data_IF_175231336960
#
_entry.id   IF_175231336960
#
_cell.length_a   1.000
_cell.length_b   1.000
_cell.length_c   1.000
_cell.angle_alpha   90.00
_cell.angle_beta   90.00
_cell.angle_gamma   90.00
#
_symmetry.space_group_name_H-M   'P 1'
#
loop_
_entity.id
_entity.type
_entity.pdbx_description
1 polymer ?
#
# COMPACT_ATOMS: atom_id res chain seq x y z
N UNK A 1 15.63 28.19 -16.76
CA UNK A 1 14.99 26.74 -16.03
C UNK A 1 13.72 27.12 -17.53
N UNK A 2 13.54 26.76 -18.53
CA UNK A 2 12.13 26.82 -19.58
C UNK A 2 11.78 25.62 -20.00
N UNK A 3 10.77 25.34 -19.21
CA UNK A 3 9.73 24.05 -19.09
C UNK A 3 8.47 24.55 -18.25
N UNK A 4 7.61 24.00 -19.01
CA UNK A 4 6.49 24.30 -17.70
C UNK A 4 6.32 23.42 -16.62
N UNK A 5 6.02 24.00 -15.77
CA UNK A 5 5.86 23.64 -14.26
C UNK A 5 5.63 21.44 -14.16
N UNK A 6 6.36 20.95 -13.65
CA UNK A 6 5.63 19.81 -14.00
C UNK A 6 5.84 18.46 -12.80
N UNK A 7 4.58 17.37 -12.24
CA UNK A 7 4.76 16.68 -11.42
C UNK A 7 6.29 16.54 -10.74
N UNK A 8 7.31 16.33 -11.32
CA UNK A 8 8.94 15.60 -11.07
C UNK A 8 9.73 16.72 -10.39
N UNK A 9 9.07 18.00 -10.43
CA UNK A 9 9.66 19.34 -9.82
C UNK A 9 9.16 19.79 -8.45
N UNK A 10 8.05 18.51 -8.03
CA UNK A 10 7.20 18.89 -6.68
C UNK A 10 8.18 17.75 -5.44
N UNK A 11 8.69 19.15 -4.68
CA UNK A 11 9.56 18.57 -3.92
C UNK A 11 8.92 17.72 -2.45
N UNK A 12 7.60 17.78 -1.95
CA UNK A 12 6.90 18.07 -0.72
C UNK A 12 5.24 19.24 -1.03
N UNK A 13 5.13 19.18 0.06
CA UNK A 13 4.17 20.27 0.81
C UNK A 13 4.29 20.43 2.25
N UNK A 14 4.19 22.34 2.73
CA UNK A 14 4.06 22.38 3.81
C UNK A 14 2.58 22.46 4.52
N UNK A 15 2.51 22.02 5.74
CA UNK A 15 1.39 22.04 6.03
C UNK A 15 1.09 22.79 7.14
N UNK A 16 -0.51 23.57 7.19
CA UNK A 16 -0.91 23.98 8.24
C UNK A 16 -1.83 23.42 9.16
N UNK A 17 -2.30 23.03 10.22
CA UNK A 17 -3.15 21.95 10.22
C UNK A 17 -3.83 22.30 12.09
N UNK A 18 -5.02 22.56 12.34
CA UNK A 18 -5.49 23.26 13.77
C UNK A 18 -6.45 21.86 13.77
N UNK A 19 -5.77 21.07 14.62
CA UNK A 19 -6.75 19.73 15.46
C UNK A 19 -7.87 20.41 16.34
N UNK A 20 -9.07 20.88 16.22
CA UNK A 20 -10.19 21.22 17.44
C UNK A 20 -10.89 20.60 18.14
N UNK A 21 -11.58 21.65 18.75
CA UNK A 21 -12.49 20.42 19.93
C UNK A 21 -11.92 19.12 20.92
N UNK A 22 -10.16 19.68 21.14
CA UNK A 22 -9.40 18.74 22.09
C UNK A 22 -9.96 18.47 23.66
N UNK A 23 -10.44 17.26 24.09
CA UNK A 23 -9.68 17.83 25.76
C UNK A 23 -8.45 17.86 25.88
N UNK A 24 -8.41 18.02 27.44
CA UNK A 24 -7.19 18.17 27.93
C UNK A 24 -6.37 17.21 27.84
N UNK A 25 -7.06 15.74 28.18
CA UNK A 25 -6.25 14.96 27.71
C UNK A 25 -5.95 14.30 26.15
N UNK A 26 -6.44 14.73 25.74
CA UNK A 26 -6.58 14.47 24.42
C UNK A 26 -5.47 15.43 23.75
N UNK A 27 -5.21 15.97 23.70
CA UNK A 27 -3.50 17.57 23.94
C UNK A 27 -2.61 17.14 24.38
N UNK A 28 -2.70 17.10 25.55
CA UNK A 28 -1.34 15.90 26.52
C UNK A 28 -1.23 14.87 25.85
N UNK A 29 -1.77 13.53 25.39
CA UNK A 29 -1.40 12.57 24.55
C UNK A 29 -1.21 12.78 23.26
N UNK A 30 -1.79 13.63 22.52
CA UNK A 30 -1.21 14.52 20.79
C UNK A 30 0.62 14.79 21.45
N UNK A 31 0.53 15.79 22.44
CA UNK A 31 2.04 16.27 22.91
C UNK A 31 3.36 14.94 22.96
N UNK A 32 2.75 13.94 24.02
CA UNK A 32 3.35 12.99 23.61
C UNK A 32 3.86 12.08 22.43
N UNK A 33 3.11 11.92 21.93
CA UNK A 33 3.02 11.35 20.69
C UNK A 33 4.16 11.66 19.37
N UNK A 34 3.62 13.29 19.60
CA UNK A 34 4.57 14.08 18.86
C UNK A 34 6.35 13.97 19.24
N UNK A 35 6.43 14.05 20.51
CA UNK A 35 8.01 13.86 20.69
C UNK A 35 8.37 11.98 20.80
N UNK A 36 7.91 11.30 20.34
CA UNK A 36 7.65 10.07 20.12
C UNK A 36 8.19 9.96 18.34
N UNK A 37 7.37 10.42 17.33
CA UNK A 37 7.66 10.85 16.48
C UNK A 37 8.66 11.77 15.63
N UNK A 38 8.88 12.49 16.54
CA UNK A 38 10.57 13.56 15.92
C UNK A 38 11.65 12.17 16.39
N UNK A 39 11.22 11.85 17.39
CA UNK A 39 12.14 10.69 17.04
C UNK A 39 12.36 9.16 16.59
N UNK A 40 11.31 8.65 15.94
CA UNK A 40 11.11 7.45 15.67
C UNK A 40 10.33 7.63 14.27
N UNK A 41 10.00 8.97 13.54
CA UNK A 41 8.80 8.72 12.65
C UNK A 41 7.86 7.96 12.69
N UNK A 42 7.33 7.56 11.09
CA UNK A 42 5.91 6.77 11.64
C UNK A 42 5.88 6.43 9.93
N UNK A 43 5.07 5.41 9.98
CA UNK A 43 4.93 4.18 8.61
C UNK A 43 4.36 5.16 7.75
N UNK A 44 5.05 5.54 6.56
CA UNK A 44 4.48 6.33 5.58
C UNK A 44 3.48 5.63 4.69
N UNK A 45 2.22 4.83 4.73
CA UNK A 45 0.94 4.30 4.38
C UNK A 45 0.60 5.44 3.23
N UNK A 46 -0.42 4.90 2.11
CA UNK A 46 -1.11 5.51 1.63
C UNK A 46 -2.48 5.61 2.22
N UNK A 47 -2.78 6.96 2.36
CA UNK A 47 -4.24 7.47 3.14
C UNK A 47 -5.18 6.49 2.00
N UNK A 48 -6.32 7.11 2.68
CA UNK A 48 -8.16 5.88 2.40
C UNK A 48 -8.05 7.35 1.20
N UNK A 49 -7.52 8.71 1.09
CA UNK A 49 -7.77 9.31 -0.17
C UNK A 49 -7.35 8.85 -1.65
N UNK A 50 -6.10 7.84 -1.01
CA UNK A 50 -5.69 7.30 -2.53
C UNK A 50 -6.81 6.20 -2.68
N UNK A 51 -7.76 5.55 -1.75
CA UNK A 51 -8.57 4.57 -2.31
C UNK A 51 -9.59 4.74 -2.92
N UNK A 52 -10.04 5.84 -3.18
CA UNK A 52 -11.46 6.50 -3.76
C UNK A 52 -12.04 5.57 -4.70
N UNK A 53 -11.28 4.50 -5.49
CA UNK A 53 -12.15 3.77 -6.36
C UNK A 53 -12.14 2.45 -5.96
N UNK A 54 -11.91 2.11 -4.48
CA UNK A 54 -11.79 0.94 -3.44
C UNK A 54 -13.83 0.95 -3.28
N UNK A 55 -14.19 0.03 -3.49
CA UNK A 55 -15.61 -0.23 -3.23
C UNK A 55 -16.05 -1.62 -2.30
N UNK A 56 -16.52 -1.21 -0.98
CA UNK A 56 -16.07 -2.19 0.34
C UNK A 56 -17.27 -3.18 0.22
N UNK A 57 -17.66 -3.36 -0.22
CA UNK A 57 -18.34 -4.89 -1.20
C UNK A 57 -18.04 -5.52 -2.22
N UNK A 58 -17.51 -4.87 -2.99
CA UNK A 58 -17.11 -5.31 -4.50
C UNK A 58 -15.19 -5.43 -4.63
N UNK A 59 -14.51 -4.56 -3.99
CA UNK A 59 -13.50 -4.55 -3.56
C UNK A 59 -12.67 -3.28 -4.64
N UNK A 60 -11.42 -4.04 -5.21
CA UNK A 60 -10.54 -2.86 -6.42
C UNK A 60 -11.12 -3.21 -7.74
N UNK A 61 -11.15 -2.76 -8.69
CA UNK A 61 -11.19 -2.70 -10.04
C UNK A 61 -10.00 -3.37 -10.68
N UNK A 62 -9.07 -2.62 -10.55
CA UNK A 62 -7.48 -3.18 -11.37
C UNK A 62 -7.36 -5.12 -10.69
N UNK A 63 -7.69 -5.09 -9.31
CA UNK A 63 -7.71 -6.41 -9.07
C UNK A 63 -8.20 -7.05 -9.59
N UNK A 64 -9.41 -7.14 -9.91
CA UNK A 64 -10.00 -8.36 -10.56
C UNK A 64 -10.17 -8.16 -12.41
N UNK A 65 -9.27 -6.76 -12.63
CA UNK A 65 -9.00 -7.53 -14.07
C UNK A 65 -7.43 -8.22 -14.07
N UNK A 66 -6.60 -7.84 -12.95
CA UNK A 66 -5.43 -8.59 -13.25
C UNK A 66 -5.96 -10.54 -12.83
N UNK A 67 -6.75 -10.56 -11.93
CA UNK A 67 -7.28 -11.69 -11.59
C UNK A 67 -8.10 -12.13 -13.07
N UNK A 68 -8.04 -11.78 -14.58
CA UNK A 68 -8.84 -12.04 -15.20
C UNK A 68 -10.74 -11.97 -14.96
N UNK A 69 -10.58 -11.41 -13.86
CA UNK A 69 -12.35 -11.52 -14.03
C UNK A 69 -12.88 -10.05 -14.19
N UNK A 70 -13.10 -9.70 -15.61
CA UNK A 70 -13.87 -8.89 -16.06
C UNK A 70 -15.18 -8.01 -16.20
N UNK A 71 -15.92 -9.02 -15.88
CA UNK A 71 -17.25 -9.22 -15.52
C UNK A 71 -17.60 -8.41 -14.28
N UNK A 72 -16.69 -8.41 -13.17
CA UNK A 72 -16.76 -7.91 -11.67
C UNK A 72 -15.90 -6.49 -12.25
N UNK A 73 -15.28 -6.33 -12.47
CA UNK A 73 -14.21 -4.95 -13.24
C UNK A 73 -15.17 -4.02 -13.52
N UNK A 74 -15.96 -4.44 -14.74
CA UNK A 74 -16.93 -3.85 -14.85
C UNK A 74 -18.17 -3.33 -14.13
N UNK A 75 -18.52 -4.62 -13.58
CA UNK A 75 -20.09 -4.31 -11.97
C UNK A 75 -19.61 -3.28 -11.54
N UNK A 76 -18.16 -3.22 -10.83
CA UNK A 76 -17.53 -2.31 -9.80
C UNK A 76 -17.26 -0.99 -10.44
N UNK A 77 -17.23 -0.50 -11.70
CA UNK A 77 -17.10 0.36 -12.12
C UNK A 77 -18.49 1.35 -12.58
N UNK A 78 -19.54 0.48 -13.09
CA UNK A 78 -21.06 1.34 -13.25
C UNK A 78 -21.38 1.05 -12.18
N UNK A 79 -21.40 0.36 -10.97
CA UNK A 79 -22.05 0.47 -10.08
C UNK A 79 -21.71 1.01 -8.35
N UNK A 80 -20.54 1.06 -8.28
CA UNK A 80 -19.71 1.55 -6.84
C UNK A 80 -20.36 2.78 -6.21
N UNK A 81 -20.75 2.47 -5.13
CA UNK A 81 -20.95 3.80 -4.76
C UNK A 81 -20.59 4.93 -4.08
N UNK A 82 -20.04 5.74 -4.15
CA UNK A 82 -19.26 7.19 -2.96
C UNK A 82 -19.97 7.92 -2.21
N UNK A 83 -19.20 8.09 -0.99
CA UNK A 83 -20.17 9.01 -0.05
C UNK A 83 -20.32 10.14 -0.36
N UNK A 84 -19.64 10.81 -1.33
CA UNK A 84 -19.69 12.14 -1.80
C UNK A 84 -20.69 11.98 -3.30
N UNK A 85 -21.16 11.16 -3.81
CA UNK A 85 -21.64 10.68 -4.58
C UNK A 85 -23.43 11.57 -4.25
N UNK A 86 -24.17 11.94 -5.42
CA UNK A 86 -25.79 13.01 -5.31
C UNK A 86 -26.60 11.83 -4.55
N UNK A 87 -27.54 12.05 -4.19
CA UNK A 87 -29.03 10.93 -4.00
C UNK A 87 -29.04 9.99 -5.82
N UNK A 88 -29.55 10.65 -6.64
CA UNK A 88 -29.64 10.23 -8.14
C UNK A 88 -28.18 9.68 -8.29
N UNK A 89 -26.98 9.92 -8.10
CA UNK A 89 -26.18 8.97 -8.42
C UNK A 89 -25.85 7.73 -7.63
N UNK A 90 -26.36 7.67 -6.46
CA UNK A 90 -26.44 6.56 -5.61
C UNK A 90 -27.40 5.27 -5.84
N UNK A 91 -28.72 6.14 -6.42
CA UNK A 91 -29.84 5.25 -6.83
C UNK A 91 -29.72 4.47 -8.23
N UNK A 92 -29.00 5.68 -9.43
CA UNK A 92 -28.42 4.82 -10.01
C UNK A 92 -27.46 3.81 -10.64
N UNK A 93 -26.50 3.72 -9.57
CA UNK A 93 -25.60 2.96 -9.53
C UNK A 93 -26.01 1.97 -8.84
N UNK A 94 -27.18 2.01 -7.64
CA UNK A 94 -27.44 0.98 -7.16
C UNK A 94 -28.95 0.03 -7.97
N UNK A 95 -29.28 1.20 -9.21
CA UNK A 95 -30.13 0.36 -10.30
C UNK A 95 -29.07 -0.50 -11.27
N UNK A 96 -28.21 -0.58 -11.20
CA UNK A 96 -27.06 -0.83 -12.13
C UNK A 96 -26.02 -2.66 -11.39
N UNK A 97 -26.48 -2.00 -10.16
CA UNK A 97 -25.85 -3.42 -8.59
C UNK A 97 -27.10 -4.55 -9.26
N UNK A 98 -28.30 -4.20 -8.81
CA UNK A 98 -29.37 -4.98 -8.37
C UNK A 98 -29.92 -5.67 -10.07
N UNK A 99 -29.44 -4.71 -11.47
CA UNK A 99 -29.78 -5.24 -12.35
C UNK A 99 -28.95 -5.72 -13.23
N UNK A 100 -27.65 -6.16 -13.02
CA UNK A 100 -26.41 -6.24 -13.33
C UNK A 100 -26.56 -7.82 -14.15
N UNK A 101 -26.05 -8.06 -15.37
CA UNK A 101 -26.50 -9.05 -16.04
C UNK A 101 -27.71 -8.94 -16.96
N UNK A 102 -28.43 -8.31 -16.58
CA UNK A 102 -30.35 -8.04 -17.45
C UNK A 102 -29.46 -7.07 -18.40
N UNK A 103 -28.76 -6.82 -19.65
CA UNK A 103 -28.17 -6.03 -20.43
C UNK A 103 -29.33 -4.71 -20.92
N UNK A 104 -30.75 -5.94 -21.41
CA UNK A 104 -32.18 -5.10 -22.08
C UNK A 104 -32.33 -3.75 -20.73
N UNK A 105 -32.74 -4.40 -19.31
CA UNK A 105 -32.97 -3.23 -18.01
C UNK A 105 -31.73 -2.39 -18.28
N UNK A 106 -30.48 -2.99 -18.07
CA UNK A 106 -29.49 -1.74 -17.83
C UNK A 106 -29.39 -0.47 -19.01
N UNK A 107 -29.75 -1.11 -20.23
CA UNK A 107 -29.68 -0.64 -22.06
C UNK A 107 -31.01 0.94 -20.99
N UNK A 108 -32.13 0.44 -20.57
CA UNK A 108 -32.82 1.29 -20.83
C UNK A 108 -32.75 1.79 -19.39
N UNK A 109 -32.49 1.93 -18.43
CA UNK A 109 -31.79 2.78 -17.49
C UNK A 109 -30.44 3.70 -17.21
N UNK A 110 -30.14 3.39 -18.97
CA UNK A 110 -28.52 4.27 -19.34
C UNK A 110 -28.91 5.23 -19.82
N UNK A 111 -28.38 6.50 -18.89
CA UNK A 111 -28.39 7.96 -19.35
C UNK A 111 -27.25 8.49 -19.69
N UNK A 112 -25.98 8.23 -19.32
CA UNK A 112 -24.66 8.67 -20.41
C UNK A 112 -24.61 7.79 -22.10
N UNK A 113 -23.45 8.26 -22.12
CA UNK A 113 -23.53 7.97 -23.89
C UNK A 113 -22.81 6.99 -23.56
N UNK A 114 -21.87 6.37 -22.66
CA UNK A 114 -21.02 5.47 -22.86
C UNK A 114 -21.88 4.13 -21.81
N UNK A 115 -22.44 4.58 -20.98
CA UNK A 115 -23.58 3.34 -20.43
C UNK A 115 -24.64 3.05 -21.72
N UNK A 116 -25.18 3.57 -22.21
CA UNK A 116 -26.15 3.01 -23.71
C UNK A 116 -24.90 2.65 -24.54
N UNK A 117 -24.03 2.62 -24.65
CA UNK A 117 -23.32 2.44 -26.01
C UNK A 117 -22.59 0.83 -25.25
N UNK A 118 -21.77 0.88 -24.22
CA UNK A 118 -21.54 -0.06 -23.18
C UNK A 118 -22.78 -1.52 -23.10
N UNK A 119 -23.80 -1.07 -22.76
CA UNK A 119 -25.14 -2.15 -22.29
C UNK A 119 -25.65 -2.54 -23.84
N UNK A 120 -25.57 -1.51 -24.82
CA UNK A 120 -26.44 -2.28 -26.08
C UNK A 120 -25.06 -3.05 -26.49
N UNK A 121 -23.87 -2.79 -26.24
CA UNK A 121 -22.74 -4.27 -26.93
C UNK A 121 -22.73 -5.21 -26.05
N UNK A 122 -22.99 -5.53 -24.57
CA UNK A 122 -23.19 -6.29 -23.91
C UNK A 122 -24.31 -6.83 -24.31
N UNK A 123 -25.60 -6.25 -24.65
CA UNK A 123 -26.87 -7.32 -24.68
C UNK A 123 -26.41 -8.36 -26.56
N UNK A 124 -25.75 -7.79 -27.27
CA UNK A 124 -25.30 -8.67 -28.45
C UNK A 124 -24.23 -9.67 -28.03
N UNK A 125 -23.11 -9.12 -27.34
CA UNK A 125 -22.17 -9.61 -26.12
C UNK A 125 -22.14 -9.71 -25.10
N UNK A 126 -22.51 -10.69 -24.61
CA UNK A 126 -22.66 -10.76 -23.36
C UNK A 126 -21.47 -11.22 -22.57
N UNK A 127 -20.73 -11.64 -22.81
CA UNK A 127 -19.17 -11.71 -22.19
C UNK A 127 -18.38 -10.79 -23.00
N UNK A 128 -18.05 -10.31 -23.96
CA UNK A 128 -17.39 -8.99 -24.37
C UNK A 128 -17.17 -7.88 -23.26
N UNK A 129 -16.43 -7.89 -22.24
CA UNK A 129 -16.21 -7.41 -21.41
C UNK A 129 -14.91 -6.14 -21.55
N UNK A 130 -13.64 -7.15 -22.11
CA UNK A 130 -12.75 -6.83 -22.55
C UNK A 130 -12.68 -5.29 -23.44
N UNK A 131 -13.18 -5.26 -24.33
CA UNK A 131 -13.08 -4.33 -25.45
C UNK A 131 -13.88 -2.69 -24.85
N UNK A 132 -15.07 -3.30 -23.69
CA UNK A 132 -16.10 -2.11 -22.74
C UNK A 132 -14.61 -1.38 -22.04
N UNK A 133 -13.43 -2.28 -20.83
CA UNK A 133 -12.63 -1.99 -20.44
C UNK A 133 -11.35 -1.02 -21.05
N UNK A 134 -11.55 -1.52 -22.53
CA UNK A 134 -10.11 -0.95 -23.43
C UNK A 134 -11.08 0.32 -23.95
N UNK A 135 -12.48 0.66 -23.38
CA UNK A 135 -12.45 2.49 -23.97
C UNK A 135 -12.68 2.85 -22.67
N UNK A 136 -12.60 2.55 -21.75
CA UNK A 136 -12.07 3.16 -20.16
C UNK A 136 -10.92 4.10 -20.49
N UNK A 137 -11.10 5.51 -20.01
CA UNK A 137 -9.74 6.33 -20.62
C UNK A 137 -8.92 6.25 -19.31
N UNK A 138 -7.61 6.27 -20.21
CA UNK A 138 -6.13 5.99 -19.47
C UNK A 138 -6.08 6.51 -18.37
N UNK A 139 -6.39 8.04 -17.66
CA UNK A 139 -6.50 8.33 -16.59
C UNK A 139 -7.54 7.69 -15.43
N UNK A 140 -8.53 7.44 -15.39
CA UNK A 140 -9.13 6.47 -14.69
C UNK A 140 -8.55 5.22 -14.40
N UNK A 141 -8.18 4.33 -15.43
CA UNK A 141 -7.70 3.13 -15.91
C UNK A 141 -5.74 3.74 -14.88
N UNK A 142 -4.91 4.24 -14.73
CA UNK A 142 -3.80 5.08 -14.12
C UNK A 142 -4.34 5.36 -12.54
N UNK A 143 -5.33 5.79 -12.20
CA UNK A 143 -6.38 5.61 -10.81
C UNK A 143 -6.56 4.48 -10.39
N UNK A 144 -7.29 3.65 -10.96
CA UNK A 144 -7.42 2.37 -10.56
C UNK A 144 -6.29 1.59 -10.33
N UNK A 145 -5.53 1.02 -10.95
CA UNK A 145 -4.34 0.63 -11.02
C UNK A 145 -3.18 0.70 -10.04
N UNK A 146 -3.16 2.25 -9.86
CA UNK A 146 -2.57 3.06 -8.78
C UNK A 146 -2.88 2.87 -7.30
N UNK A 147 -4.18 2.97 -7.23
CA UNK A 147 -4.76 2.81 -5.75
C UNK A 147 -4.91 0.85 -5.12
N UNK A 148 -4.70 0.10 -6.30
CA UNK A 148 -4.83 -1.22 -5.67
C UNK A 148 -2.76 -1.61 -5.76
N UNK A 149 -2.17 -0.51 -6.33
CA UNK A 149 -0.47 -0.86 -6.00
C UNK A 149 -0.38 -0.45 -4.81
N UNK A 150 -0.91 0.79 -4.67
CA UNK A 150 -0.68 1.48 -2.99
C UNK A 150 -1.18 0.74 -1.88
N UNK A 151 -2.67 -0.28 -2.19
CA UNK A 151 -2.71 -1.07 -1.28
C UNK A 151 -2.07 -2.45 -0.84
N UNK A 152 -1.55 -3.25 -2.03
CA UNK A 152 -0.12 -4.89 -1.85
C UNK A 152 0.71 -3.41 -1.38
N UNK A 153 0.87 -2.44 -1.61
CA UNK A 153 2.45 -1.79 -0.46
C UNK A 153 2.01 -1.26 0.81
N UNK A 154 0.48 -0.73 1.21
CA UNK A 154 0.58 -0.80 2.39
C UNK A 154 0.36 -2.38 3.08
N UNK A 155 0.18 -3.07 2.65
CA UNK A 155 -0.17 -4.51 3.00
C UNK A 155 1.06 -5.15 3.72
N UNK A 156 2.06 -4.74 2.48
CA UNK A 156 3.44 -5.10 2.52
C UNK A 156 4.25 -4.43 3.70
N UNK A 157 4.13 -2.64 3.96
CA UNK A 157 4.44 -2.21 5.19
C UNK A 157 4.27 -2.62 6.73
N UNK A 158 3.12 -3.11 6.33
CA UNK A 158 2.08 -3.47 7.95
C UNK A 158 2.60 -4.38 8.18
N UNK A 159 2.55 -5.65 7.38
CA UNK A 159 3.78 -7.45 7.86
C UNK A 159 5.53 -6.80 8.34
N UNK A 160 6.00 -5.61 7.87
CA UNK A 160 7.17 -5.44 8.00
C UNK A 160 7.12 -4.35 9.34
N UNK A 161 5.78 -3.51 9.75
CA UNK A 161 5.67 -3.09 11.11
C UNK A 161 5.50 -4.16 11.91
N UNK A 162 4.79 -5.13 11.33
CA UNK A 162 4.47 -6.16 12.57
C UNK A 162 5.45 -7.17 12.76
N UNK A 163 6.60 -7.45 12.11
CA UNK A 163 7.49 -8.05 12.72
C UNK A 163 8.84 -7.55 13.38
N UNK A 164 8.71 -6.27 12.70
CA UNK A 164 10.16 -5.45 13.38
C UNK A 164 9.80 -5.19 14.61
N UNK A 165 8.30 -4.54 14.93
CA UNK A 165 7.70 -4.31 16.33
C UNK A 165 7.69 -5.50 17.34
N UNK A 166 7.78 -6.82 16.56
CA UNK A 166 7.93 -8.42 17.71
C UNK A 166 8.83 -8.64 17.88
N UNK A 167 10.10 -7.82 18.06
CA UNK A 167 11.39 -8.52 17.81
C UNK A 167 12.06 -10.07 17.33
N UNK A 168 10.44 -10.41 16.14
CA UNK A 168 10.90 -11.57 15.64
C UNK A 168 12.02 -11.48 14.70
N UNK A 169 12.58 -10.10 14.40
CA UNK A 169 13.77 -9.60 13.12
C UNK A 169 14.64 -10.09 14.03
N UNK A 170 15.28 -11.77 13.27
CA UNK A 170 16.22 -12.28 13.06
C UNK A 170 17.16 -11.99 12.24
N UNK A 171 17.89 -11.17 12.28
CA UNK A 171 19.59 -10.84 10.99
C UNK A 171 19.88 -11.93 11.17
N UNK A 172 19.56 -12.86 10.68
CA UNK A 172 19.90 -14.55 9.67
C UNK A 172 21.86 -13.88 10.02
N UNK A 173 22.77 -14.47 10.87
CA UNK A 173 24.28 -14.45 10.82
C UNK A 173 24.62 -15.24 8.99
N UNK A 174 24.66 -14.45 8.45
CA UNK A 174 25.61 -14.47 7.28
C UNK A 174 26.50 -14.15 7.30
N UNK A 175 27.54 -14.74 7.88
CA UNK A 175 29.36 -14.01 7.44
C UNK A 175 29.78 -12.74 6.83
N UNK A 176 30.51 -11.74 7.64
CA UNK A 176 31.42 -10.87 7.33
C UNK A 176 31.27 -11.43 5.87
N UNK A 177 31.13 -9.91 4.90
CA UNK A 177 31.39 -9.53 3.77
C UNK A 177 32.36 -8.17 4.39
N UNK A 178 33.54 -7.92 4.00
CA UNK A 178 34.50 -6.54 4.05
C UNK A 178 33.63 -5.55 2.91
N UNK A 179 33.88 -4.63 4.51
CA UNK A 179 33.78 -3.37 4.01
C UNK A 179 34.27 -3.14 2.54
N UNK A 180 33.93 -2.77 1.20
CA UNK A 180 33.86 -1.43 0.18
C UNK A 180 33.63 -1.07 -0.34
N UNK A 181 33.51 -0.09 -0.75
CA UNK A 181 32.36 1.03 -1.08
C UNK A 181 31.52 0.52 -2.85
N UNK A 182 30.53 1.15 -2.89
CA UNK A 182 29.52 0.81 -4.15
C UNK A 182 30.95 1.77 -5.19
N UNK A 183 30.60 0.82 -6.53
CA UNK A 183 31.48 1.77 -7.32
C UNK A 183 30.04 2.79 -8.70
N UNK A 184 30.39 3.74 -8.53
CA UNK A 184 29.82 4.76 -9.17
C UNK A 184 29.71 4.28 -10.40
N UNK A 185 28.55 4.43 -11.03
CA UNK A 185 27.96 3.99 -12.89
C UNK A 185 28.84 5.10 -13.37
N UNK A 186 29.99 4.45 -14.23
CA UNK A 186 30.30 5.21 -15.29
C UNK A 186 30.11 4.11 -17.04
N UNK A 187 29.73 4.47 -17.98
CA UNK A 187 29.21 4.23 -19.01
C UNK A 187 30.31 3.18 -20.18
N UNK A 188 30.17 2.32 -20.01
CA UNK A 188 29.93 1.75 -22.34
C UNK A 188 30.36 -0.09 -22.49
N UNK A 189 29.75 -0.06 -23.64
CA UNK A 189 29.73 -1.09 -24.48
C UNK A 189 30.59 -2.36 -23.89
N UNK A 190 30.55 -3.18 -24.74
CA UNK A 190 31.05 -4.17 -25.81
C UNK A 190 31.35 -5.75 -25.20
N UNK A 191 30.73 -6.89 -25.91
CA UNK A 191 31.28 -7.95 -26.24
C UNK A 191 31.66 -9.26 -25.20
N UNK A 192 31.00 -10.55 -26.12
CA UNK A 192 31.46 -11.43 -25.23
C UNK A 192 31.51 -12.60 -25.09
N UNK A 193 31.03 -13.82 -25.24
CA UNK A 193 30.94 -15.12 -25.57
C UNK A 193 31.65 -15.95 -24.88
N UNK A 194 31.51 -16.57 -24.00
CA UNK A 194 31.90 -18.13 -23.42
C UNK A 194 30.92 -18.90 -23.01
N UNK A 195 30.80 -20.16 -23.85
CA UNK A 195 30.14 -21.35 -23.13
C UNK A 195 30.98 -22.19 -21.93
N UNK A 196 30.32 -22.44 -21.23
CA UNK A 196 30.85 -24.34 -21.27
C UNK A 196 29.73 -25.16 -19.59
N UNK A 197 29.77 -26.63 -20.09
CA UNK A 197 28.72 -27.18 -19.37
C UNK A 197 28.53 -27.87 -18.08
N UNK A 198 27.28 -28.32 -18.23
CA UNK A 198 26.51 -29.17 -16.92
C UNK A 198 28.04 -30.49 -16.28
N UNK A 199 27.62 -30.85 -15.36
CA UNK A 199 27.59 -32.23 -15.04
C UNK A 199 26.60 -32.50 -13.63
N UNK A 200 25.73 -33.57 -13.77
CA UNK A 200 24.68 -34.59 -12.87
C UNK A 200 26.17 -35.08 -11.68
N UNK A 201 25.52 -35.07 -10.55
CA UNK A 201 25.10 -36.42 -10.14
C UNK A 201 24.01 -36.57 -8.85
N UNK A 202 23.26 -37.64 -8.59
CA UNK A 202 22.93 -37.68 -7.18
C UNK A 202 23.20 -39.73 -7.57
N UNK A 203 23.09 -40.13 -6.69
CA UNK A 203 21.68 -40.50 -5.30
C UNK A 203 22.78 -40.87 -4.26
N UNK A 204 22.08 -41.92 -3.29
CA UNK A 204 20.65 -41.99 -2.85
C UNK A 204 19.98 -42.10 -2.18
N UNK A 205 18.58 -42.39 -1.55
CA UNK A 205 18.06 -42.61 -0.29
C UNK A 205 17.96 -43.50 0.83
N UNK A 206 17.36 -42.95 1.46
CA UNK A 206 16.55 -43.64 3.17
C UNK A 206 17.08 -44.96 3.70
N UNK A 207 16.95 -45.52 5.34
CA UNK A 207 15.51 -45.38 5.51
C UNK A 207 15.11 -45.15 6.77
N UNK A 208 13.43 -45.12 7.25
CA UNK A 208 13.00 -45.06 7.91
C UNK A 208 13.75 -45.64 9.48
N UNK A 209 12.94 -44.66 10.63
CA UNK A 209 12.82 -45.19 12.22
C UNK A 209 11.84 -44.31 12.94
N UNK A 210 10.76 -44.91 12.80
CA UNK A 210 9.85 -44.55 14.29
C UNK A 210 10.48 -44.40 15.65
N UNK A 211 10.71 -43.49 16.14
CA UNK A 211 10.50 -43.25 17.60
C UNK A 211 10.47 -42.38 18.48
N UNK A 212 9.23 -42.57 19.59
CA UNK A 212 8.48 -41.71 20.17
C UNK A 212 9.25 -41.73 21.45
N UNK A 213 9.80 -40.76 21.75
CA UNK A 213 10.36 -40.32 22.70
C UNK A 213 9.98 -39.65 23.80
N UNK A 214 9.06 -39.63 24.76
CA UNK A 214 8.71 -38.80 25.69
C UNK A 214 9.77 -37.95 26.13
N UNK A 215 10.17 -37.37 26.40
CA UNK A 215 11.05 -36.06 27.08
C UNK A 215 10.57 -35.28 28.14
N UNK A 216 10.42 -34.64 28.85
CA UNK A 216 10.13 -34.04 30.36
C UNK A 216 10.39 -32.60 29.92
N UNK A 217 9.43 -31.60 30.59
CA UNK A 217 9.81 -30.12 30.10
C UNK A 217 11.37 -29.48 30.63
N UNK A 218 11.99 -28.96 29.81
CA UNK A 218 13.44 -28.32 30.02
C UNK A 218 12.10 -27.33 30.64
N UNK A 219 12.37 -26.64 31.86
CA UNK A 219 12.46 -25.26 32.49
C UNK A 219 13.32 -23.82 31.73
N UNK A 220 12.50 -23.56 30.47
CA UNK A 220 12.96 -22.04 29.76
C UNK A 220 12.43 -20.89 30.21
N UNK A 221 13.05 -19.92 30.97
CA UNK A 221 12.73 -18.97 31.33
C UNK A 221 11.81 -18.34 30.55
N UNK A 222 10.98 -17.54 31.15
CA UNK A 222 10.27 -16.49 30.61
C UNK A 222 11.02 -15.72 29.80
N UNK A 223 10.89 -16.15 28.46
CA UNK A 223 11.09 -14.89 27.45
C UNK A 223 9.31 -14.06 27.36
N UNK A 224 9.57 -13.25 28.21
CA UNK A 224 8.40 -11.93 28.52
C UNK A 224 8.33 -11.31 26.75
N UNK A 225 7.51 -12.07 26.25
CA UNK A 225 7.35 -11.72 24.91
C UNK A 225 6.28 -10.42 25.24
N UNK A 226 6.85 -8.90 25.09
CA UNK A 226 6.45 -7.34 25.15
C UNK A 226 5.71 -7.79 24.17
N UNK A 227 4.46 -7.89 24.56
CA UNK A 227 3.33 -7.26 23.25
C UNK A 227 3.62 -5.99 22.64
N UNK A 228 3.93 -6.16 21.11
CA UNK A 228 3.84 -5.01 20.19
C UNK A 228 2.97 -3.79 21.00
N UNK A 229 3.55 -2.78 21.45
CA UNK A 229 2.84 -1.33 21.76
C UNK A 229 2.68 -0.94 20.49
N UNK A 230 1.59 -1.42 19.51
CA UNK A 230 1.49 -1.30 18.12
C UNK A 230 -0.08 0.02 18.07
N UNK A 231 -0.23 0.75 17.71
CA UNK A 231 -1.49 1.26 17.50
C UNK A 231 -2.41 1.54 16.50
N UNK A 232 -3.64 1.60 16.19
CA UNK A 232 -4.43 0.88 15.11
C UNK A 232 -5.46 1.78 14.80
N UNK A 233 -5.30 2.01 13.58
CA UNK A 233 -5.90 3.45 12.81
C UNK A 233 -6.93 2.44 11.97
N UNK A 234 -8.32 2.68 11.97
CA UNK A 234 -9.13 2.33 10.92
C UNK A 234 -9.16 3.02 9.73
N UNK A 235 -8.81 2.41 8.24
CA UNK A 235 -8.82 2.65 6.93
C UNK A 235 -10.01 1.85 6.12
N UNK A 236 -10.25 2.59 5.38
CA UNK A 236 -11.31 2.45 4.31
C UNK A 236 -10.82 0.92 3.41
N UNK A 237 -9.73 0.83 3.59
CA UNK A 237 -8.86 -0.73 2.44
C UNK A 237 -7.56 -1.16 3.55
N UNK A 238 -8.40 -1.43 4.73
CA UNK A 238 -7.34 -1.79 6.03
C UNK A 238 -7.04 -0.98 6.95
N UNK A 239 -6.40 -1.34 7.88
CA UNK A 239 -6.06 -1.07 8.85
C UNK A 239 -4.77 0.26 8.85
N UNK A 240 -4.34 0.62 9.84
CA UNK A 240 -2.88 1.63 9.74
C UNK A 240 -2.11 1.41 10.94
N UNK A 241 -1.30 0.45 10.75
CA UNK A 241 -0.50 0.45 12.17
C UNK A 241 0.85 0.94 12.30
N UNK A 242 0.90 1.27 13.44
CA UNK A 242 1.87 2.16 13.99
C UNK A 242 2.66 2.17 15.48
N UNK A 243 4.25 2.08 14.94
CA UNK A 243 4.45 1.64 16.17
C UNK A 243 4.68 2.91 17.31
N UNK A 244 4.75 2.72 18.87
CA UNK A 244 4.90 3.51 19.66
C UNK A 244 6.44 4.05 19.57
N UNK A 245 7.08 3.14 19.90
CA UNK A 245 8.51 3.42 20.05
C UNK A 245 9.59 2.21 19.41
N UNK A 246 10.53 2.33 18.48
CA UNK A 246 11.57 1.91 17.90
C UNK A 246 12.77 1.61 18.71
N UNK A 247 13.95 0.39 18.85
CA UNK A 247 14.74 0.11 19.48
C UNK A 247 15.77 1.08 18.58
N UNK A 248 16.95 1.14 18.39
CA UNK A 248 18.26 1.70 17.38
C UNK A 248 18.47 0.85 16.46
N UNK A 249 18.03 -0.49 16.29
CA UNK A 249 18.66 -1.51 15.43
C UNK A 249 17.37 -1.40 14.33
N UNK A 250 16.41 -1.02 14.93
CA UNK A 250 14.90 -1.13 14.15
C UNK A 250 14.69 -0.08 13.51
N UNK A 251 15.19 1.59 13.78
CA UNK A 251 15.13 2.63 13.64
C UNK A 251 15.82 2.93 12.58
N UNK A 252 17.15 2.20 12.90
CA UNK A 252 18.36 2.57 11.72
C UNK A 252 17.80 1.68 10.60
N UNK A 253 17.47 0.35 10.21
CA UNK A 253 16.94 -0.13 9.46
C UNK A 253 15.91 0.64 8.60
N UNK A 254 14.88 0.73 9.70
CA UNK A 254 13.52 1.52 8.60
C UNK A 254 13.73 2.64 8.17
N UNK A 255 14.82 3.60 8.55
CA UNK A 255 14.74 4.86 7.84
C UNK A 255 15.96 5.27 7.06
N UNK A 256 16.27 3.65 6.44
CA UNK A 256 17.16 3.71 5.35
C UNK A 256 15.93 2.44 4.58
N UNK A 257 15.47 2.26 4.93
CA UNK A 257 14.21 1.12 4.06
C UNK A 257 13.50 1.72 2.84
N UNK A 258 14.09 1.32 1.43
CA UNK A 258 12.88 2.18 0.47
C UNK A 258 12.32 1.15 0.03
N UNK A 259 11.07 1.06 -0.29
CA UNK A 259 10.45 -0.13 -0.81
C UNK A 259 9.92 0.63 -2.18
N UNK A 260 9.88 -0.33 -3.22
CA UNK A 260 9.39 -0.16 -4.64
C UNK A 260 7.79 -0.36 -4.74
N UNK A 261 7.36 0.31 -5.70
CA UNK A 261 5.98 -0.16 -5.56
C UNK A 261 5.73 -1.11 -6.31
N UNK A 262 4.98 -2.16 -6.02
CA UNK A 262 4.68 -3.48 -6.77
C UNK A 262 4.50 -3.85 -8.42
N UNK A 263 5.58 -4.18 -9.29
CA UNK A 263 5.59 -4.33 -10.29
C UNK A 263 5.70 -5.27 -11.23
N UNK A 264 6.17 -5.74 -12.30
CA UNK A 264 6.50 -7.26 -12.93
C UNK A 264 8.26 -7.02 -12.48
N UNK A 265 8.69 -6.22 -12.37
CA UNK A 265 10.31 -6.32 -12.48
C UNK A 265 10.94 -5.40 -11.10
N UNK A 266 10.41 -5.60 -9.91
CA UNK A 266 10.81 -4.73 -8.80
C UNK A 266 11.78 -5.76 -8.31
N UNK A 267 13.30 -4.67 -7.75
CA UNK A 267 14.25 -5.31 -7.17
C UNK A 267 13.89 -4.99 -5.83
N UNK A 268 13.72 -5.70 -4.70
CA UNK A 268 13.82 -5.47 -3.28
C UNK A 268 15.06 -5.47 -2.43
N UNK A 269 14.79 -4.17 -1.59
CA UNK A 269 16.37 -4.01 -1.00
C UNK A 269 17.29 -5.16 -0.49
N UNK A 270 16.78 -6.00 0.01
CA UNK A 270 17.30 -7.28 0.72
C UNK A 270 16.69 -8.57 1.06
N UNK A 271 16.74 -9.43 1.46
CA UNK A 271 16.44 -11.39 0.93
C UNK A 271 15.25 -11.18 2.60
N UNK A 272 15.12 -10.10 3.28
CA UNK A 272 14.06 -10.32 4.38
C UNK A 272 12.62 -9.69 3.78
N UNK A 273 12.91 -8.37 3.02
CA UNK A 273 11.66 -7.93 1.99
C UNK A 273 11.20 -8.43 0.89
N UNK A 274 12.38 -8.61 0.33
CA UNK A 274 12.29 -10.31 -0.59
C UNK A 274 11.29 -11.16 -0.55
N UNK A 275 11.58 -11.83 0.32
CA UNK A 275 10.26 -12.84 0.79
C UNK A 275 9.27 -12.69 1.30
N UNK A 276 9.39 -11.77 2.44
CA UNK A 276 8.14 -11.23 2.92
C UNK A 276 7.17 -10.80 1.47
N UNK A 277 7.52 -9.59 0.60
CA UNK A 277 7.09 -9.36 -0.50
C UNK A 277 6.20 -10.15 -1.41
N UNK A 278 6.86 -11.67 -1.45
CA UNK A 278 6.77 -13.16 -1.87
C UNK A 278 5.22 -13.60 -1.37
N UNK A 279 5.40 -13.16 0.32
CA UNK A 279 4.32 -13.91 1.06
C UNK A 279 3.14 -13.00 0.95
N UNK A 280 3.12 -11.65 0.78
CA UNK A 280 2.11 -11.20 0.37
C UNK A 280 1.75 -10.66 -1.21
N UNK A 281 2.18 -11.61 -2.19
CA UNK A 281 1.61 -11.41 -3.11
C UNK A 281 1.19 -13.19 -3.17
N UNK A 282 1.16 -14.02 -2.51
CA UNK A 282 0.85 -15.25 -2.19
C UNK A 282 -0.49 -15.30 -1.56
N UNK A 283 -0.32 -14.27 -0.56
CA UNK A 283 -1.86 -14.48 0.07
C UNK A 283 -3.42 -13.40 -0.64
N UNK A 284 -2.54 -12.79 -1.40
CA UNK A 284 -3.48 -11.80 -2.22
C UNK A 284 -3.93 -12.72 -3.32
N UNK A 285 -3.28 -13.58 -3.95
CA UNK A 285 -3.47 -14.77 -4.85
C UNK A 285 -2.87 -13.72 -6.43
N UNK A 286 -1.58 -13.40 -5.90
CA UNK A 286 -0.80 -12.70 -6.89
C UNK A 286 0.09 -13.45 -7.09
N UNK A 287 0.94 -12.97 -8.35
CA UNK A 287 2.37 -13.34 -9.38
C UNK A 287 2.96 -12.16 -9.69
N UNK A 288 4.22 -12.05 -10.00
CA UNK A 288 4.84 -10.89 -10.68
C UNK A 288 4.31 -10.76 -12.03
N UNK A 289 4.04 -11.83 -12.64
CA UNK A 289 3.65 -11.80 -14.12
C UNK A 289 2.74 -10.95 -14.41
N UNK A 290 1.58 -10.86 -13.14
CA UNK A 290 0.24 -10.39 -13.37
C UNK A 290 0.17 -8.98 -13.63
N UNK A 291 1.55 -8.37 -12.76
CA UNK A 291 1.34 -7.01 -13.20
C UNK A 291 2.09 -6.44 -14.83
N UNK A 292 2.03 -7.68 -15.57
CA UNK A 292 1.95 -7.41 -16.70
C UNK A 292 0.94 -7.02 -17.76
N UNK A 293 -0.09 -6.38 -17.98
CA UNK A 293 -1.48 -6.47 -18.51
C UNK A 293 -1.19 -6.28 -20.07
N UNK A 294 -0.88 -7.22 -20.74
CA UNK A 294 -0.33 -7.12 -21.96
C UNK A 294 -2.23 -6.60 -23.04
N UNK A 295 -3.27 -6.81 -22.38
CA UNK A 295 -4.18 -6.66 -22.71
C UNK A 295 -5.09 -5.26 -22.57
N UNK A 296 -4.16 -4.80 -21.84
CA UNK A 296 -5.19 -3.18 -22.03
C UNK A 296 -3.99 -2.48 -21.43
N UNK A 297 -3.07 -1.62 -22.93
CA UNK A 297 -2.11 -1.15 -22.65
C UNK A 297 -2.36 0.51 -21.91
N UNK A 298 -3.43 1.09 -21.55
CA UNK A 298 -3.30 2.17 -20.83
C UNK A 298 -3.59 1.63 -19.36
N UNK A 299 -3.77 0.15 -18.40
CA UNK A 299 -3.26 0.47 -17.77
C UNK A 299 -1.88 0.00 -17.12
N UNK A 300 -1.14 0.33 -16.60
CA UNK A 300 0.59 0.24 -15.88
C UNK A 300 0.93 0.31 -14.33
N UNK A 301 1.42 -0.44 -14.11
CA UNK A 301 2.14 0.08 -12.90
C UNK A 301 3.25 0.37 -13.03
N UNK A 302 3.54 1.73 -11.86
CA UNK A 302 5.01 2.82 -11.73
C UNK A 302 5.42 1.90 -10.91
N UNK A 303 6.85 1.66 -11.36
CA UNK A 303 7.77 1.22 -10.00
C UNK A 303 8.97 2.43 -10.08
N UNK A 304 7.87 3.11 -9.07
CA UNK A 304 8.43 4.29 -7.85
C UNK A 304 8.87 3.63 -6.82
N UNK A 305 9.47 4.44 -5.96
CA UNK A 305 10.01 4.08 -4.94
C UNK A 305 9.96 4.78 -3.67
N UNK A 306 9.66 4.35 -2.54
CA UNK A 306 9.19 5.03 -1.13
C UNK A 306 9.80 4.70 -0.20
N UNK A 307 9.62 5.67 1.00
CA UNK A 307 10.26 5.33 1.73
C UNK A 307 9.32 4.99 2.97
N UNK A 308 9.98 3.75 3.85
CA UNK A 308 8.95 3.12 4.64
C UNK A 308 8.80 3.67 5.99
N UNK A 309 9.36 4.75 6.01
CA UNK A 309 8.57 5.46 7.73
C UNK A 309 9.22 7.17 7.21
N UNK A 310 8.36 8.30 7.71
CA UNK A 310 8.75 9.57 7.67
C UNK A 310 8.38 10.01 8.48
N UNK A 311 9.34 11.11 8.94
CA UNK A 311 9.80 12.20 10.32
C UNK A 311 9.37 13.90 9.49
N UNK A 312 8.07 14.05 9.98
CA UNK A 312 8.14 15.70 9.54
C UNK A 312 8.88 16.85 9.50
N UNK A 313 9.27 17.66 8.81
CA UNK A 313 10.72 18.38 8.74
C UNK A 313 9.70 19.75 9.65
N UNK A 314 10.45 20.60 9.81
CA UNK A 314 10.02 22.06 10.42
C UNK A 314 9.12 21.86 11.51
N UNK A 315 8.95 20.48 11.91
CA UNK A 315 8.29 20.73 13.14
C UNK A 315 7.50 21.51 14.20
N UNK A 316 7.04 22.11 14.32
CA UNK A 316 6.52 23.27 15.09
C UNK A 316 4.94 23.17 15.33
N UNK A 317 4.67 23.20 16.79
CA UNK A 317 3.66 22.85 17.79
C UNK A 317 3.50 24.00 18.72
N UNK A 318 2.17 24.69 18.21
CA UNK A 318 1.39 25.51 19.03
C UNK A 318 -0.25 25.21 19.17
N UNK A 319 -0.44 25.77 20.18
CA UNK A 319 -1.83 24.94 21.58
C UNK A 319 -2.29 25.69 22.35
N UNK A 320 -3.64 26.68 22.30
CA UNK A 320 -4.54 26.99 22.96
C UNK A 320 -6.12 26.84 23.18
N UNK A 321 -5.96 27.77 24.18
CA UNK A 321 -7.94 27.35 24.10
C UNK A 321 -8.69 27.46 22.98
N UNK A 322 -9.43 26.93 22.39
CA UNK A 322 -10.28 26.31 21.09
C UNK A 322 -11.53 27.87 21.06
N UNK A 323 -11.50 28.81 20.16
CA UNK A 323 -12.49 29.67 19.85
C UNK A 323 -13.93 29.37 19.51
N UNK A 324 -13.73 28.50 19.29
CA UNK A 324 -15.05 27.45 18.53
C UNK A 324 -15.74 26.70 19.51
N UNK A 325 -14.90 25.83 20.09
CA UNK A 325 -15.25 24.90 21.01
C UNK A 325 -15.43 25.25 22.60
N UNK A 326 -15.98 25.90 23.12
CA UNK A 326 -16.09 26.78 24.68
C UNK A 326 -15.85 25.41 25.48
N UNK A 327 -14.41 25.68 26.18
CA UNK A 327 -13.60 24.92 27.36
C UNK A 327 -13.33 23.45 26.54
N UNK A 328 -12.94 23.58 25.59
CA UNK A 328 -11.85 22.62 24.79
C UNK A 328 -10.63 23.31 24.01
N UNK A 329 -9.71 22.05 23.75
CA UNK A 329 -8.52 22.94 23.51
C UNK A 329 -8.47 22.99 21.56
N UNK A 330 -7.27 23.53 21.47
CA UNK A 330 -6.48 23.04 19.66
C UNK A 330 -5.45 23.10 19.43
N UNK A 331 -4.59 22.33 18.93
CA UNK A 331 -3.60 22.23 18.46
C UNK A 331 -3.25 22.68 17.44
N UNK A 332 -2.27 23.35 16.57
CA UNK A 332 -1.82 23.77 15.51
C UNK A 332 -0.83 23.11 15.14
N UNK A 333 -0.34 22.70 14.26
CA UNK A 333 0.55 21.94 13.95
C UNK A 333 1.29 22.47 12.23
N UNK A 334 2.40 22.63 12.18
CA UNK A 334 2.95 23.08 11.01
C UNK A 334 4.34 22.30 11.11
N UNK A 335 4.62 21.94 9.77
CA UNK A 335 5.35 20.98 9.28
C UNK A 335 5.89 20.92 7.44
N UNK A 336 6.92 20.14 7.32
CA UNK A 336 6.75 20.25 5.67
C UNK A 336 7.15 18.30 5.77
N UNK A 337 6.51 18.08 4.34
CA UNK A 337 6.46 16.48 4.41
C UNK A 337 7.05 16.35 2.86
N UNK A 338 7.88 15.14 2.76
CA UNK A 338 8.28 15.12 0.75
C UNK A 338 7.24 14.62 -0.22
N UNK A 339 7.27 14.56 -1.03
CA UNK A 339 6.25 14.56 -2.05
C UNK A 339 6.23 12.60 -1.67
N UNK A 340 4.44 12.30 -1.86
CA UNK A 340 3.96 11.16 -1.93
C UNK A 340 3.60 11.15 -0.51
N UNK A 341 3.97 11.98 0.62
CA UNK A 341 3.60 11.89 1.68
C UNK A 341 2.13 12.63 2.15
N UNK A 342 1.34 11.93 3.24
CA UNK A 342 0.10 12.09 3.53
C UNK A 342 -0.15 12.66 5.01
N UNK A 343 -0.61 14.24 4.97
CA UNK A 343 -0.12 14.91 6.43
C UNK A 343 -1.73 14.20 7.11
N UNK A 344 -2.47 13.84 6.54
CA UNK A 344 -3.56 12.71 7.42
C UNK A 344 -2.79 11.93 8.06
N UNK A 345 -2.34 11.02 7.36
CA UNK A 345 -1.03 10.06 8.22
C UNK A 345 -0.55 10.23 9.46
N UNK A 346 -0.06 11.77 9.35
CA UNK A 346 0.36 12.22 10.77
C UNK A 346 -0.35 12.46 11.58
N UNK A 347 -1.45 13.08 11.84
CA UNK A 347 -2.47 13.07 12.03
C UNK A 347 -3.24 12.08 12.91
N UNK A 348 -3.43 10.84 11.79
CA UNK A 348 -3.83 9.60 12.29
C UNK A 348 -2.75 9.11 12.99
N UNK A 349 -1.64 9.49 12.88
CA UNK A 349 -0.24 8.68 13.99
C UNK A 349 -0.61 9.49 15.64
N UNK A 350 -0.99 10.81 15.37
CA UNK A 350 -1.37 11.24 16.69
C UNK A 350 -2.28 10.86 17.88
N UNK A 351 -3.53 10.54 16.77
CA UNK A 351 -4.67 10.09 17.49
C UNK A 351 -5.41 8.87 17.38
N UNK A 352 -4.53 7.53 17.19
CA UNK A 352 -4.64 6.87 17.23
C UNK A 352 -4.41 5.94 18.46
#
# INVERSE_FOLDING_TARGET
>A
MDRPMGPDLITGNRFQIVVRNLAENDLTSALHEIDRVKRDGYPNYFDDQRFGSFDARQGFIAEKILKKHYNGALKIYFSSIHPEDSKEEKEHRKFFYENWGNWQVCLKGATSKFEKETFRYLEKHPKGFIPILQRISHEKMVLFFSAYQSHIWNEFLRKIIRLVSNDSFMFGTSKTINSSPLPVLSKAKGMGEVEWREKKNHPPLSPRSTERSRRSPIKGGEISCRRPDLKISKGIAGDYLFYTQLDDKNKAYLSTLVIPMPASNIRMPDDFTKNLFSEVLKENNLKSPMFNIRKLRQAFFKGIERKAIVTPEDLVVDYAEDEIYQGKKKLTLKFFLPRGCYGTMFIKRLFC
#
